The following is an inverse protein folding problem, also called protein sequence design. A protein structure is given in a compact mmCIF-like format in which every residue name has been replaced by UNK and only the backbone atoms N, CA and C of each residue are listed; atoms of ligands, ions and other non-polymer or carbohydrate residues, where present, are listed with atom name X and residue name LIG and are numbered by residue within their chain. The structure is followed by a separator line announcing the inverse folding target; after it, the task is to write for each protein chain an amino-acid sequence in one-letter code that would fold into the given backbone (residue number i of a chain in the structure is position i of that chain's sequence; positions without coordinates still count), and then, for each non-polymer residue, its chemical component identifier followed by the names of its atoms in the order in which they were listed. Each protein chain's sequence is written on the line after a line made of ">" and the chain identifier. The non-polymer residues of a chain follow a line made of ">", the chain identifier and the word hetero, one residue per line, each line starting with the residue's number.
data_IF_269894839157
#
_entry.id   IF_269894839157
#
_cell.length_a   1.000
_cell.length_b   1.000
_cell.length_c   1.000
_cell.angle_alpha   90.00
_cell.angle_beta   90.00
_cell.angle_gamma   90.00
#
_symmetry.space_group_name_H-M   'P 1'
#
loop_
_entity.id
_entity.type
_entity.pdbx_description
1 polymer ?
#
# COMPACT_ATOMS: atom_id res chain seq x y z
N UNK A 1 44.22 -1.57 5.81
CA UNK A 1 45.43 -1.10 6.24
C UNK A 1 44.76 0.69 5.60
N UNK A 2 45.04 1.52 6.75
CA UNK A 2 44.71 2.93 7.33
C UNK A 2 45.42 4.04 6.14
N UNK A 3 44.55 5.24 5.74
CA UNK A 3 45.25 6.10 5.23
C UNK A 3 46.88 6.40 5.92
N UNK A 4 47.17 6.93 7.00
CA UNK A 4 48.78 7.07 7.20
C UNK A 4 49.24 6.04 6.70
N UNK A 5 49.19 4.42 7.30
CA UNK A 5 50.10 3.02 6.96
C UNK A 5 50.27 3.19 5.33
N UNK A 6 49.40 3.34 4.67
CA UNK A 6 49.24 3.43 2.53
C UNK A 6 49.75 4.37 2.30
N UNK A 7 50.19 5.73 3.11
CA UNK A 7 50.81 6.88 2.47
C UNK A 7 52.43 6.84 3.05
N UNK A 8 52.26 5.99 3.74
CA UNK A 8 53.95 5.95 4.75
C UNK A 8 55.04 5.30 3.46
N UNK A 9 55.63 6.55 3.89
CA UNK A 9 57.27 6.38 2.61
C UNK A 9 58.04 7.01 3.49
N UNK A 10 59.41 5.91 3.96
CA UNK A 10 60.54 6.46 4.90
C UNK A 10 61.73 6.04 3.81
N UNK A 11 62.53 6.88 3.77
CA UNK A 11 63.80 7.19 3.46
C UNK A 11 64.98 7.28 4.42
N UNK A 12 65.97 6.65 4.09
CA UNK A 12 67.09 7.58 4.80
C UNK A 12 68.05 7.60 4.29
N UNK A 13 69.60 8.26 4.98
CA UNK A 13 70.19 8.47 4.68
C UNK A 13 71.58 8.19 4.65
N UNK A 14 71.73 6.76 4.85
CA UNK A 14 72.62 5.48 5.57
C UNK A 14 73.64 6.49 6.71
N UNK A 15 73.32 7.36 6.96
CA UNK A 15 74.46 8.03 7.96
C UNK A 15 74.04 7.98 9.30
N UNK A 16 72.85 8.90 9.21
CA UNK A 16 72.25 9.28 10.71
C UNK A 16 71.13 9.96 10.93
N UNK A 17 70.24 9.93 9.68
CA UNK A 17 68.81 10.45 9.05
C UNK A 17 68.00 9.71 8.28
N UNK A 18 66.54 9.69 9.72
CA UNK A 18 65.58 9.10 8.66
C UNK A 18 64.40 10.05 8.56
N UNK A 19 64.00 10.11 6.98
CA UNK A 19 62.87 11.05 7.01
C UNK A 19 61.74 10.41 6.63
N UNK A 20 60.28 10.01 6.71
CA UNK A 20 58.84 9.87 6.72
C UNK A 20 58.21 10.49 5.92
N UNK A 21 57.40 10.28 5.08
CA UNK A 21 56.40 11.08 4.47
C UNK A 21 55.11 10.52 4.98
N UNK A 22 53.80 10.80 5.23
CA UNK A 22 52.80 10.30 5.39
C UNK A 22 51.52 10.94 5.30
N UNK A 23 50.06 10.86 5.01
CA UNK A 23 48.94 12.28 4.99
C UNK A 23 47.78 11.16 5.93
N UNK A 24 47.26 11.97 6.41
CA UNK A 24 46.13 12.04 7.22
C UNK A 24 44.41 13.01 6.94
N UNK A 25 43.80 11.89 6.95
CA UNK A 25 42.25 13.14 6.51
C UNK A 25 42.20 14.21 7.54
N UNK A 26 41.74 15.47 7.18
CA UNK A 26 41.90 16.48 7.99
C UNK A 26 40.83 16.48 9.20
N UNK A 27 39.68 16.29 9.08
CA UNK A 27 38.93 15.96 9.97
C UNK A 27 38.60 14.90 10.73
N UNK A 28 39.82 14.11 10.51
CA UNK A 28 39.80 12.88 11.22
C UNK A 28 40.98 13.52 12.15
N UNK A 29 42.41 14.24 11.94
CA UNK A 29 42.98 14.67 12.54
C UNK A 29 42.65 16.00 13.32
N UNK A 30 41.38 16.64 13.02
CA UNK A 30 40.86 17.57 14.20
C UNK A 30 40.22 16.55 15.40
N UNK A 31 39.85 15.23 14.99
CA UNK A 31 39.12 14.86 16.20
C UNK A 31 40.10 13.66 16.99
N UNK A 32 41.43 13.05 16.54
CA UNK A 32 42.16 12.40 17.17
C UNK A 32 43.46 12.53 15.95
N UNK A 33 44.26 13.04 16.72
CA UNK A 33 45.93 12.52 15.73
C UNK A 33 46.45 11.92 15.56
N UNK A 34 46.94 11.52 14.99
CA UNK A 34 48.23 9.97 14.69
C UNK A 34 49.38 10.44 14.65
N UNK A 35 49.75 9.46 15.66
CA UNK A 35 51.34 10.00 16.34
C UNK A 35 52.48 8.68 15.36
N UNK A 36 52.82 8.47 14.04
CA UNK A 36 53.89 8.05 13.78
C UNK A 36 55.10 7.68 14.96
N UNK A 37 55.13 6.60 14.86
CA UNK A 37 56.85 5.63 15.99
C UNK A 37 57.11 4.78 15.28
N UNK A 38 58.85 4.30 15.40
CA UNK A 38 59.53 3.50 15.38
C UNK A 38 59.87 2.86 16.09
N UNK A 39 59.95 1.01 15.99
CA UNK A 39 60.15 0.40 17.19
C UNK A 39 59.86 1.03 18.40
N UNK A 40 58.54 1.48 18.87
CA UNK A 40 57.89 2.25 20.07
C UNK A 40 58.74 3.52 20.51
N UNK A 41 59.59 4.13 19.48
CA UNK A 41 59.74 5.63 20.00
C UNK A 41 58.89 6.71 18.80
N UNK A 42 58.48 7.88 19.64
CA UNK A 42 57.74 8.74 18.74
C UNK A 42 58.56 9.23 17.37
N UNK A 43 58.22 9.42 16.48
CA UNK A 43 58.87 10.29 15.59
C UNK A 43 58.39 11.52 15.91
N UNK A 44 59.67 12.70 15.55
CA UNK A 44 58.92 13.75 15.83
C UNK A 44 58.68 14.59 14.12
N UNK A 45 57.24 14.54 13.91
CA UNK A 45 56.24 15.31 12.83
C UNK A 45 56.03 16.43 12.78
N UNK A 46 56.63 17.14 11.81
CA UNK A 46 55.96 18.80 11.44
C UNK A 46 55.21 18.45 10.45
N UNK A 47 53.61 19.23 10.41
CA UNK A 47 53.00 19.21 9.19
C UNK A 47 53.96 20.56 8.09
N UNK A 48 53.56 19.74 7.19
CA UNK A 48 53.98 20.57 5.50
C UNK A 48 53.31 21.55 4.94
N UNK A 49 54.10 22.20 5.01
CA UNK A 49 53.54 23.66 4.36
C UNK A 49 53.50 23.95 3.13
N UNK A 50 52.18 24.18 2.48
CA UNK A 50 52.30 24.27 1.24
C UNK A 50 53.06 24.68 0.05
N UNK A 51 54.18 25.44 0.18
CA UNK A 51 54.86 25.69 -0.84
C UNK A 51 55.89 24.37 -1.71
N UNK A 52 55.74 23.42 -1.49
CA UNK A 52 56.61 22.15 -2.74
C UNK A 52 55.76 21.41 -3.29
N UNK A 53 54.16 21.00 -3.31
CA UNK A 53 53.78 20.24 -4.31
C UNK A 53 52.07 21.06 -4.77
N UNK A 54 52.13 21.21 -5.95
CA UNK A 54 50.96 20.93 -6.78
C UNK A 54 50.24 19.53 -7.09
N UNK A 55 49.63 18.58 -6.13
CA UNK A 55 48.56 17.72 -6.79
C UNK A 55 47.77 17.32 -5.57
N UNK A 56 47.87 17.26 -3.74
CA UNK A 56 47.42 16.60 -3.02
C UNK A 56 45.77 17.78 -2.94
N UNK A 57 44.67 16.81 -2.66
CA UNK A 57 43.53 17.38 -2.45
C UNK A 57 43.55 17.97 -1.05
N UNK A 58 43.32 19.08 -0.65
CA UNK A 58 42.79 20.07 0.50
C UNK A 58 42.13 19.61 1.92
N UNK A 59 41.91 17.81 1.70
CA UNK A 59 41.51 17.14 2.24
C UNK A 59 42.20 16.49 2.79
N UNK A 60 43.69 16.38 2.97
CA UNK A 60 44.66 15.75 3.80
C UNK A 60 45.94 16.66 4.19
N UNK A 61 46.22 16.14 5.20
CA UNK A 61 46.88 17.07 5.76
C UNK A 61 48.42 15.75 5.77
N UNK A 62 49.68 16.61 5.11
CA UNK A 62 50.44 15.96 5.06
C UNK A 62 51.69 15.73 6.05
N UNK A 63 52.13 14.89 6.63
CA UNK A 63 53.31 14.94 7.66
C UNK A 63 54.63 14.77 7.18
N UNK A 64 55.65 15.63 7.86
CA UNK A 64 57.02 14.94 7.20
C UNK A 64 57.34 14.44 8.83
N UNK A 65 58.08 13.82 9.10
CA UNK A 65 58.73 13.61 10.22
C UNK A 65 60.02 12.95 10.00
N UNK A 66 61.01 13.49 10.92
CA UNK A 66 62.68 13.37 11.18
C UNK A 66 62.92 12.41 12.13
N UNK A 67 64.12 11.55 12.21
CA UNK A 67 64.45 11.33 13.06
C UNK A 67 66.07 10.96 13.50
N UNK A 68 67.13 10.90 14.20
CA UNK A 68 68.18 10.33 13.78
C UNK A 68 68.45 9.04 14.24
N UNK A 69 69.58 8.36 13.47
CA UNK A 69 69.60 6.76 14.04
C UNK A 69 71.21 6.85 14.03
N UNK A 70 71.73 5.62 14.73
CA UNK A 70 73.36 5.51 15.29
C UNK A 70 73.70 4.03 14.29
N UNK A 71 73.09 3.36 13.46
CA UNK A 71 73.29 2.33 13.31
C UNK A 71 72.54 2.31 11.90
N UNK A 72 73.02 1.76 10.62
CA UNK A 72 72.27 1.47 9.36
C UNK A 72 73.15 0.07 8.89
N UNK A 73 72.44 -0.94 8.71
CA UNK A 73 73.07 -2.42 8.55
C UNK A 73 72.07 -2.86 7.23
N UNK A 74 73.23 -3.89 6.23
CA UNK A 74 72.54 -4.55 5.51
C UNK A 74 71.33 -5.59 6.31
N UNK A 75 70.17 -5.97 5.97
CA UNK A 75 69.59 -6.93 6.44
C UNK A 75 68.70 -6.64 7.96
N UNK A 76 68.74 -5.27 8.45
CA UNK A 76 68.15 -4.47 9.64
C UNK A 76 67.15 -4.33 8.98
N UNK A 77 65.82 -4.49 9.61
CA UNK A 77 64.70 -3.96 9.12
C UNK A 77 64.05 -2.88 10.37
N UNK A 78 63.84 -1.95 9.68
CA UNK A 78 62.89 -1.02 10.75
C UNK A 78 61.18 -1.04 10.63
N UNK A 79 59.98 -0.84 11.63
CA UNK A 79 59.28 -1.52 12.07
C UNK A 79 58.64 0.02 12.18
N UNK A 80 57.77 0.62 11.54
CA UNK A 80 56.78 1.84 11.53
C UNK A 80 55.58 1.21 12.25
N UNK A 81 55.13 2.15 12.78
CA UNK A 81 53.62 2.22 13.41
C UNK A 81 52.78 3.47 13.66
N UNK A 82 51.15 3.25 13.39
CA UNK A 82 50.90 4.67 14.19
C UNK A 82 49.50 4.48 15.61
N UNK A 83 50.05 5.44 16.35
CA UNK A 83 48.71 5.25 17.38
C UNK A 83 48.56 6.21 17.84
N UNK A 84 47.08 6.40 18.12
CA UNK A 84 46.46 7.97 18.32
C UNK A 84 47.17 8.36 19.75
N UNK A 85 47.03 9.69 19.50
CA UNK A 85 47.12 10.66 20.68
C UNK A 85 46.45 10.23 21.88
N UNK A 86 45.43 9.92 21.74
CA UNK A 86 44.09 9.80 22.54
C UNK A 86 43.67 8.68 22.67
N UNK A 87 43.29 7.68 24.16
CA UNK A 87 43.62 6.76 24.21
C UNK A 87 41.49 6.19 23.87
N UNK A 88 41.22 5.62 22.85
CA UNK A 88 40.27 5.31 22.52
C UNK A 88 40.00 4.13 22.66
N UNK A 89 39.30 4.10 24.19
CA UNK A 89 38.76 2.58 24.45
C UNK A 89 37.22 2.30 25.24
N UNK A 90 36.72 0.93 24.91
CA UNK A 90 35.66 1.30 25.76
C UNK A 90 35.71 -0.13 26.43
N UNK A 91 35.19 -0.59 27.44
CA UNK A 91 35.04 -1.50 28.49
C UNK A 91 33.62 -2.15 28.87
N UNK A 92 33.18 -3.11 29.06
CA UNK A 92 32.01 -3.55 29.53
C UNK A 92 31.88 -5.00 30.11
N UNK A 93 31.59 -4.55 31.69
CA UNK A 93 31.85 -5.96 32.44
C UNK A 93 29.81 -6.71 32.53
N UNK A 94 30.30 -7.86 31.71
CA UNK A 94 28.90 -8.36 31.01
C UNK A 94 28.27 -9.45 31.52
N UNK A 95 27.35 -9.12 32.92
CA UNK A 95 26.51 -10.18 33.37
C UNK A 95 25.78 -11.35 32.34
N UNK A 96 26.34 -12.28 32.15
CA UNK A 96 25.45 -13.61 31.45
C UNK A 96 24.22 -13.51 31.68
N UNK A 97 23.66 -13.06 32.92
CA UNK A 97 22.38 -13.88 33.14
C UNK A 97 21.21 -12.28 32.99
N UNK A 98 21.76 -11.46 32.97
CA UNK A 98 21.12 -10.28 32.84
C UNK A 98 21.29 -9.45 31.20
N UNK A 99 22.08 -9.98 30.43
CA UNK A 99 22.16 -9.85 29.08
C UNK A 99 22.06 -10.70 28.22
N UNK A 100 20.82 -11.27 28.81
CA UNK A 100 20.38 -12.84 27.31
C UNK A 100 19.39 -12.01 26.27
N UNK A 101 19.78 -12.82 24.97
CA UNK A 101 19.24 -12.71 23.58
C UNK A 101 19.19 -13.91 23.81
N UNK A 102 17.67 -14.44 23.90
CA UNK A 102 17.69 -15.87 23.10
C UNK A 102 17.43 -16.22 21.37
N UNK A 103 17.62 -16.97 20.86
CA UNK A 103 18.14 -17.23 19.63
C UNK A 103 16.49 -17.20 18.97
N UNK A 104 15.73 -17.05 17.79
CA UNK A 104 14.73 -16.89 17.01
C UNK A 104 13.83 -18.08 17.46
N UNK A 105 12.62 -17.99 17.32
CA UNK A 105 11.78 -19.60 17.38
C UNK A 105 11.74 -19.78 15.94
N UNK A 106 11.91 -21.42 15.96
CA UNK A 106 12.17 -21.76 14.43
C UNK A 106 10.81 -22.94 14.16
N UNK A 107 10.52 -23.19 12.92
CA UNK A 107 9.55 -24.16 12.38
C UNK A 107 8.51 -23.37 13.16
N UNK A 108 7.81 -22.08 12.89
CA UNK A 108 6.69 -21.90 13.22
C UNK A 108 5.97 -22.08 11.82
N UNK A 109 4.33 -22.39 12.53
CA UNK A 109 3.77 -23.20 11.23
C UNK A 109 2.74 -23.41 11.59
N UNK A 110 1.30 -23.36 10.91
CA UNK A 110 -0.11 -23.28 11.01
C UNK A 110 -1.27 -23.87 10.62
N UNK A 111 -1.54 -24.79 11.27
CA UNK A 111 -2.59 -25.79 11.69
C UNK A 111 -3.91 -25.45 11.60
N UNK A 112 -5.04 -26.25 10.44
CA UNK A 112 -6.47 -25.10 10.93
C UNK A 112 -7.05 -26.70 11.97
N UNK A 113 -7.84 -25.93 13.13
CA UNK A 113 -8.31 -26.60 14.40
C UNK A 113 -9.80 -27.48 13.38
N UNK A 114 -10.82 -28.93 14.19
CA UNK A 114 -11.68 -28.84 13.72
C UNK A 114 -12.49 -28.29 14.40
N UNK A 115 -12.22 -27.03 15.49
CA UNK A 115 -13.59 -25.87 15.52
C UNK A 115 -13.65 -25.16 14.44
N UNK A 116 -12.91 -25.08 13.91
CA UNK A 116 -12.26 -23.79 12.86
C UNK A 116 -10.95 -22.53 13.26
N UNK A 117 -10.55 -22.92 14.43
CA UNK A 117 -9.92 -22.05 14.72
C UNK A 117 -8.63 -22.08 14.01
N UNK A 118 -7.38 -21.70 14.43
CA UNK A 118 -6.19 -21.91 13.90
C UNK A 118 -5.18 -22.01 15.14
N UNK A 119 -4.26 -23.04 15.18
CA UNK A 119 -3.05 -23.53 16.06
C UNK A 119 -1.94 -23.31 15.14
N UNK A 120 -1.21 -21.76 15.80
CA UNK A 120 0.25 -21.62 15.88
C UNK A 120 1.16 -22.74 16.21
N UNK A 121 1.83 -23.37 15.66
CA UNK A 121 3.15 -24.08 16.87
C UNK A 121 4.65 -23.99 16.23
N UNK A 122 5.35 -23.49 16.83
CA UNK A 122 7.10 -23.15 16.93
C UNK A 122 7.97 -23.83 17.95
N UNK A 123 9.13 -24.18 17.16
CA UNK A 123 10.30 -24.97 18.26
C UNK A 123 11.05 -23.75 18.70
N UNK A 124 11.19 -23.77 20.23
CA UNK A 124 12.48 -23.23 20.59
C UNK A 124 14.13 -23.48 19.73
N UNK A 125 14.64 -22.68 19.44
CA UNK A 125 15.80 -23.28 18.54
C UNK A 125 16.66 -23.79 19.97
N UNK A 126 18.01 -24.54 19.56
CA UNK A 126 18.17 -25.80 20.14
C UNK A 126 19.58 -25.37 21.04
N UNK A 127 20.19 -24.14 20.61
CA UNK A 127 21.10 -23.22 20.70
C UNK A 127 20.32 -22.49 22.68
N UNK A 128 19.24 -22.62 22.68
CA UNK A 128 17.93 -21.44 23.47
C UNK A 128 17.07 -22.46 24.65
N UNK A 129 17.41 -24.51 24.39
CA UNK A 129 16.77 -25.09 25.22
C UNK A 129 17.24 -25.38 26.73
N UNK A 130 18.16 -24.84 26.87
CA UNK A 130 18.80 -24.06 28.54
C UNK A 130 17.95 -23.26 29.11
N UNK A 131 17.19 -22.86 28.52
CA UNK A 131 16.25 -21.55 29.01
C UNK A 131 14.66 -22.67 28.94
N UNK A 132 14.39 -23.36 28.61
CA UNK A 132 13.62 -23.94 28.72
C UNK A 132 12.29 -23.21 28.65
N UNK A 133 11.79 -23.65 30.24
CA UNK A 133 10.18 -22.62 30.50
C UNK A 133 10.48 -21.11 31.33
N UNK A 134 12.32 -20.80 31.18
CA UNK A 134 11.86 -19.49 31.00
C UNK A 134 12.08 -18.42 30.02
N UNK A 135 11.39 -19.16 29.35
CA UNK A 135 11.28 -18.11 28.22
C UNK A 135 9.26 -17.58 28.17
N UNK A 136 9.40 -16.37 27.74
CA UNK A 136 8.28 -16.02 27.14
C UNK A 136 8.00 -15.63 25.83
N UNK A 137 7.29 -16.15 24.52
CA UNK A 137 7.05 -15.87 23.53
C UNK A 137 5.98 -14.67 23.10
N UNK A 138 6.28 -13.71 22.30
CA UNK A 138 5.55 -13.32 21.65
C UNK A 138 4.99 -13.23 20.19
N UNK A 139 3.70 -13.66 20.39
CA UNK A 139 3.12 -14.02 18.62
C UNK A 139 2.83 -13.06 18.42
N UNK A 140 2.60 -12.33 16.83
CA UNK A 140 2.29 -10.82 16.13
C UNK A 140 1.85 -11.51 14.94
N UNK A 141 0.52 -11.31 14.99
CA UNK A 141 -0.14 -11.59 13.95
C UNK A 141 -0.76 -10.23 13.30
N UNK A 142 -0.97 -10.39 12.11
CA UNK A 142 -1.67 -9.08 10.69
C UNK A 142 -2.28 -9.37 9.66
N UNK A 143 -3.03 -8.85 9.05
CA UNK A 143 -3.16 -9.26 7.39
C UNK A 143 -2.78 -8.44 6.57
N UNK A 144 -2.04 -9.32 5.76
CA UNK A 144 -1.25 -9.30 4.70
C UNK A 144 -0.37 -7.75 4.07
N UNK A 145 -2.20 -7.06 3.95
CA UNK A 145 -1.79 -5.86 3.50
C UNK A 145 -1.62 -4.74 4.53
N UNK A 146 -1.90 -5.03 5.46
CA UNK A 146 -1.93 -4.69 7.34
C UNK A 146 -0.41 -3.93 7.38
N UNK A 147 0.12 -3.05 8.44
CA UNK A 147 1.59 -2.65 8.77
C UNK A 147 1.78 -3.62 10.21
N UNK A 148 2.85 -3.70 10.21
CA UNK A 148 3.08 -4.24 11.61
C UNK A 148 2.93 -3.01 12.65
N UNK A 149 2.80 -2.34 12.77
CA UNK A 149 2.61 -1.05 13.57
C UNK A 149 0.78 -1.58 14.11
N UNK A 150 0.20 -1.63 13.58
CA UNK A 150 -1.09 -1.94 13.74
C UNK A 150 -1.40 -3.71 13.95
N UNK A 151 -0.40 -4.19 13.90
CA UNK A 151 -0.46 -6.06 14.08
C UNK A 151 -1.39 -6.17 15.69
N UNK A 152 -1.92 -7.18 15.48
CA UNK A 152 -2.41 -8.28 17.11
C UNK A 152 -1.31 -8.65 17.46
N UNK A 153 -0.94 -9.09 18.79
CA UNK A 153 0.28 -9.46 19.46
C UNK A 153 -0.14 -10.02 20.79
N UNK A 154 0.07 -11.50 21.32
CA UNK A 154 -0.09 -11.99 22.02
C UNK A 154 0.81 -12.71 23.17
N UNK A 155 0.97 -12.18 24.04
CA UNK A 155 2.49 -12.48 25.35
C UNK A 155 2.00 -13.88 26.10
N UNK A 156 2.52 -15.02 25.83
CA UNK A 156 2.72 -16.41 25.90
C UNK A 156 3.91 -16.46 26.87
N UNK A 157 3.63 -17.26 28.21
CA UNK A 157 4.75 -18.00 28.78
C UNK A 157 4.50 -19.28 28.70
N UNK A 158 5.59 -20.09 28.61
CA UNK A 158 6.31 -21.04 28.77
C UNK A 158 5.28 -21.88 27.56
N UNK A 159 5.00 -21.94 26.88
CA UNK A 159 4.59 -22.64 25.10
C UNK A 159 5.04 -22.38 24.26
N UNK A 160 5.26 -23.18 23.41
CA UNK A 160 5.52 -23.42 22.12
C UNK A 160 4.33 -23.23 20.95
N UNK A 161 3.06 -23.06 21.13
CA UNK A 161 1.53 -23.17 20.55
C UNK A 161 0.99 -21.90 21.08
N UNK A 162 -0.05 -21.92 20.06
CA UNK A 162 -1.22 -20.66 20.58
C UNK A 162 -2.42 -20.87 19.20
N UNK A 163 -3.44 -20.65 20.20
CA UNK A 163 -4.46 -21.23 18.98
C UNK A 163 -5.10 -19.84 19.05
N UNK A 164 -5.87 -19.30 17.68
CA UNK A 164 -5.93 -18.29 17.29
C UNK A 164 -7.39 -18.40 17.04
N UNK A 165 -8.46 -17.65 17.89
CA UNK A 165 -9.97 -17.69 17.11
C UNK A 165 -10.47 -17.53 16.06
N UNK A 166 -11.24 -18.29 15.20
CA UNK A 166 -11.88 -17.61 13.87
C UNK A 166 -12.65 -16.22 14.16
N UNK A 167 -13.14 -16.34 15.54
CA UNK A 167 -13.77 -14.86 15.91
C UNK A 167 -13.27 -13.41 15.06
N UNK A 168 -11.88 -13.81 15.86
CA UNK A 168 -11.00 -12.38 16.00
C UNK A 168 -10.23 -12.18 14.80
N UNK A 169 -10.70 -13.14 13.65
CA UNK A 169 -9.64 -13.37 12.37
C UNK A 169 -11.38 -12.40 11.55
N UNK A 170 -10.76 -11.87 10.44
CA UNK A 170 -11.42 -11.48 9.12
C UNK A 170 -11.75 -12.89 8.08
N UNK A 171 -12.47 -13.77 7.92
CA UNK A 171 -13.06 -14.25 6.89
C UNK A 171 -12.82 -13.79 5.82
N UNK A 172 -12.13 -14.68 4.40
CA UNK A 172 -11.52 -14.51 3.56
C UNK A 172 -10.07 -13.79 3.23
N UNK A 173 -9.58 -13.96 4.36
CA UNK A 173 -8.21 -12.84 4.64
C UNK A 173 -7.48 -13.63 4.51
N UNK A 174 -5.92 -13.04 4.00
CA UNK A 174 -4.50 -13.87 4.02
C UNK A 174 -4.03 -12.99 5.36
N UNK A 175 -3.73 -14.12 6.17
CA UNK A 175 -2.61 -13.80 7.30
C UNK A 175 -1.47 -13.67 7.65
N UNK A 176 -0.74 -13.18 8.08
CA UNK A 176 0.79 -12.98 8.38
C UNK A 176 1.05 -13.48 9.79
N UNK A 177 2.03 -13.92 10.32
CA UNK A 177 2.31 -13.74 11.68
C UNK A 177 3.57 -14.82 12.14
N UNK A 178 4.42 -13.67 13.39
CA UNK A 178 5.72 -14.23 13.68
C UNK A 178 5.78 -14.44 15.35
N UNK A 179 6.86 -14.82 15.34
CA UNK A 179 7.30 -14.94 16.85
C UNK A 179 8.61 -15.12 17.19
N UNK A 180 8.70 -14.58 18.26
CA UNK A 180 9.99 -13.50 18.81
C UNK A 180 9.98 -14.42 20.79
N UNK A 181 11.02 -14.59 21.29
CA UNK A 181 11.39 -15.44 22.41
C UNK A 181 11.97 -14.06 23.23
N UNK A 182 11.90 -13.86 24.75
CA UNK A 182 12.45 -13.04 25.58
C UNK A 182 12.62 -13.91 26.85
N UNK A 183 13.67 -13.68 27.42
CA UNK A 183 13.47 -14.12 29.09
C UNK A 183 12.29 -13.82 29.74
N UNK A 184 11.51 -14.50 30.57
CA UNK A 184 10.46 -14.66 31.22
C UNK A 184 10.58 -13.78 32.58
N UNK A 185 9.62 -13.12 32.75
CA UNK A 185 9.94 -12.05 33.92
C UNK A 185 10.50 -12.32 35.08
N UNK A 186 9.52 -13.96 35.66
CA UNK A 186 10.24 -14.73 37.25
C UNK A 186 11.23 -15.73 36.86
N UNK A 187 11.91 -15.74 35.54
CA UNK A 187 12.74 -16.63 35.29
C UNK A 187 14.12 -16.65 35.68
N UNK A 188 14.79 -15.20 36.34
CA UNK A 188 15.55 -15.21 36.99
C UNK A 188 16.67 -14.52 35.83
N UNK A 189 16.46 -14.57 34.30
CA UNK A 189 17.25 -13.92 33.84
C UNK A 189 16.75 -12.72 32.62
N UNK A 190 16.81 -12.00 32.65
CA UNK A 190 16.95 -10.74 31.97
C UNK A 190 17.61 -10.55 30.87
N UNK A 191 17.00 -9.49 30.28
CA UNK A 191 18.01 -8.93 28.69
C UNK A 191 16.36 -8.75 27.31
N UNK A 192 17.05 -9.07 26.23
CA UNK A 192 16.15 -8.27 25.08
C UNK A 192 15.45 -9.73 24.68
N UNK A 193 14.28 -8.87 23.41
CA UNK A 193 14.09 -10.07 22.91
C UNK A 193 14.99 -10.89 21.67
N UNK A 194 14.76 -11.49 21.26
CA UNK A 194 15.06 -12.51 20.05
C UNK A 194 14.80 -11.52 18.72
N UNK A 195 15.60 -11.56 17.75
CA UNK A 195 15.12 -11.30 16.61
C UNK A 195 13.73 -12.43 16.47
N UNK A 196 13.06 -11.79 15.40
CA UNK A 196 11.75 -12.32 14.77
C UNK A 196 12.01 -13.76 14.02
N UNK A 197 11.23 -14.83 14.28
CA UNK A 197 11.39 -15.99 13.37
C UNK A 197 10.99 -15.76 12.08
N UNK A 198 10.83 -16.72 11.01
CA UNK A 198 10.60 -16.40 9.90
C UNK A 198 9.24 -16.39 9.83
N UNK A 199 8.26 -15.64 9.00
CA UNK A 199 6.91 -15.31 8.85
C UNK A 199 6.19 -17.01 8.03
N UNK A 200 4.91 -17.02 9.08
CA UNK A 200 3.72 -17.95 8.46
C UNK A 200 3.08 -17.48 7.93
N UNK A 201 2.49 -17.48 6.33
CA UNK A 201 1.42 -17.19 5.90
C UNK A 201 0.01 -18.30 5.98
N UNK A 202 -1.26 -17.36 6.63
CA UNK A 202 -2.49 -18.46 5.84
C UNK A 202 -3.88 -17.84 5.67
N UNK A 203 -4.46 -18.22 5.27
CA UNK A 203 -6.03 -17.93 4.50
C UNK A 203 -6.98 -18.42 5.67
N UNK A 204 -7.94 -17.49 5.86
CA UNK A 204 -9.21 -17.35 6.62
C UNK A 204 -9.91 -18.14 5.52
N UNK A 205 -10.89 -18.80 5.72
CA UNK A 205 -12.38 -19.45 4.98
C UNK A 205 -12.69 -18.18 4.15
N UNK A 206 -13.13 -18.50 2.97
CA UNK A 206 -13.89 -17.80 1.89
C UNK A 206 -15.27 -17.17 2.62
N UNK A 207 -15.55 -15.72 3.15
CA UNK A 207 -16.46 -14.37 3.49
C UNK A 207 -17.62 -15.28 2.13
N UNK A 208 -18.54 -15.10 2.48
CA UNK A 208 -19.60 -15.15 1.28
C UNK A 208 -19.79 -13.75 0.81
N UNK A 209 -20.57 -13.11 -0.06
CA UNK A 209 -21.17 -11.70 -0.39
C UNK A 209 -21.56 -10.66 0.69
N UNK A 210 -21.60 -11.33 1.75
CA UNK A 210 -22.12 -10.57 2.58
C UNK A 210 -20.86 -9.11 3.48
N UNK A 211 -21.11 -7.85 3.57
CA UNK A 211 -20.41 -7.03 4.17
C UNK A 211 -19.26 -7.83 5.48
N UNK A 212 -18.11 -7.76 5.61
CA UNK A 212 -17.38 -7.78 6.81
C UNK A 212 -16.72 -7.07 7.48
N UNK A 213 -16.04 -7.24 8.54
CA UNK A 213 -15.13 -6.65 9.09
C UNK A 213 -16.15 -5.00 9.67
N UNK A 214 -17.27 -5.22 10.03
CA UNK A 214 -18.06 -3.86 10.10
C UNK A 214 -17.61 -3.27 11.59
N UNK A 215 -16.74 -1.86 11.86
CA UNK A 215 -15.98 -1.65 12.69
C UNK A 215 -16.92 -0.28 12.94
N UNK A 216 -17.18 0.66 14.35
CA UNK A 216 -17.17 1.75 14.43
C UNK A 216 -16.88 2.26 15.85
N UNK A 217 -15.89 3.47 15.63
CA UNK A 217 -15.08 4.35 16.21
C UNK A 217 -16.10 5.76 16.87
N UNK A 218 -16.06 5.86 18.15
CA UNK A 218 -16.48 7.16 18.44
C UNK A 218 -15.17 8.08 18.44
N UNK A 219 -14.90 9.14 18.54
CA UNK A 219 -14.00 9.82 18.64
C UNK A 219 -14.11 10.51 20.15
N UNK A 220 -14.99 10.35 20.82
CA UNK A 220 -14.89 10.77 21.91
C UNK A 220 -15.96 12.38 22.14
N UNK A 221 -16.00 12.95 20.67
CA UNK A 221 -16.73 14.37 20.71
C UNK A 221 -17.79 14.15 20.28
N UNK A 222 -18.15 14.29 18.83
CA UNK A 222 -19.47 14.52 18.10
C UNK A 222 -19.42 13.66 16.77
N UNK A 223 -18.50 12.38 16.78
CA UNK A 223 -18.57 11.89 15.32
C UNK A 223 -18.17 10.36 15.94
N UNK A 224 -19.08 9.28 14.95
CA UNK A 224 -19.00 7.88 15.29
C UNK A 224 -18.84 7.40 13.84
N UNK A 225 -16.95 6.64 13.22
CA UNK A 225 -16.47 6.69 12.65
C UNK A 225 -16.91 5.17 11.92
N UNK A 226 -17.83 4.91 11.19
CA UNK A 226 -17.71 3.13 11.01
C UNK A 226 -17.29 2.94 9.47
N UNK A 227 -16.61 1.73 9.64
CA UNK A 227 -16.11 1.49 8.24
C UNK A 227 -16.25 -0.26 8.19
N UNK A 228 -16.03 -0.95 6.78
CA UNK A 228 -16.66 -2.29 6.38
C UNK A 228 -16.13 -2.48 5.52
N UNK A 229 -16.05 -3.88 5.15
CA UNK A 229 -15.15 -4.50 3.70
C UNK A 229 -16.22 -5.27 2.85
N UNK A 230 -16.22 -4.96 1.46
CA UNK A 230 -16.75 -5.39 0.41
C UNK A 230 -16.19 -6.18 -0.59
N UNK A 231 -16.47 -7.20 -1.39
CA UNK A 231 -15.99 -7.57 -2.14
C UNK A 231 -16.09 -6.98 -3.63
N UNK A 232 -14.76 -6.34 -4.17
CA UNK A 232 -14.37 -5.31 -4.89
C UNK A 232 -15.22 -5.90 -6.20
N UNK A 233 -14.99 -7.04 -7.02
CA UNK A 233 -15.72 -7.55 -7.90
C UNK A 233 -17.43 -7.00 -8.02
N UNK A 234 -17.77 -6.67 -6.90
CA UNK A 234 -19.52 -6.81 -6.38
C UNK A 234 -19.53 -4.98 -6.40
N UNK A 235 -18.77 -4.01 -6.28
CA UNK A 235 -19.27 -2.64 -5.91
C UNK A 235 -19.41 -2.04 -7.07
N UNK A 236 -19.00 -2.80 -8.41
CA UNK A 236 -19.79 -1.89 -9.66
C UNK A 236 -21.29 -2.19 -9.73
N UNK A 237 -21.75 -3.01 -8.99
CA UNK A 237 -23.57 -3.70 -9.45
C UNK A 237 -24.23 -3.18 -8.29
N UNK A 238 -23.50 -3.37 -6.55
CA UNK A 238 -24.73 -3.79 -5.80
C UNK A 238 -23.34 -2.47 -4.65
N UNK A 239 -24.15 -1.05 -4.46
CA UNK A 239 -23.58 -0.39 -3.71
C UNK A 239 -24.33 -0.58 -2.40
N UNK A 240 -23.54 -0.63 -1.23
CA UNK A 240 -23.66 -0.93 -0.03
C UNK A 240 -23.91 0.75 0.84
N UNK A 241 -24.77 0.45 1.98
CA UNK A 241 -24.75 1.99 2.59
C UNK A 241 -24.95 1.52 4.01
N UNK A 242 -24.61 2.27 5.09
CA UNK A 242 -24.77 1.84 6.58
C UNK A 242 -26.06 2.77 6.91
N UNK A 243 -26.88 1.94 7.76
CA UNK A 243 -27.54 2.41 8.32
C UNK A 243 -27.81 2.55 9.52
N UNK A 244 -28.40 3.34 10.73
CA UNK A 244 -28.35 3.68 12.00
C UNK A 244 -29.56 4.17 12.45
N UNK A 245 -29.23 3.57 13.81
CA UNK A 245 -30.47 4.09 14.87
C UNK A 245 -30.31 4.10 15.91
N UNK A 246 -30.35 5.17 16.50
CA UNK A 246 -30.44 6.30 17.99
C UNK A 246 -30.99 5.52 19.42
N UNK A 247 -32.12 5.02 18.81
CA UNK A 247 -32.81 4.47 19.52
C UNK A 247 -33.43 3.49 19.18
N UNK A 248 -34.01 2.09 19.76
CA UNK A 248 -34.94 1.09 19.11
C UNK A 248 -36.35 1.59 18.53
N UNK A 249 -36.68 2.31 19.04
CA UNK A 249 -37.66 3.45 18.66
C UNK A 249 -37.55 4.43 17.53
N UNK A 250 -36.38 5.02 17.15
CA UNK A 250 -36.06 6.18 16.10
C UNK A 250 -36.63 5.61 14.53
N UNK A 251 -36.78 6.45 13.59
CA UNK A 251 -36.65 5.60 12.46
C UNK A 251 -35.46 5.76 12.43
N UNK A 252 -35.16 5.10 11.16
CA UNK A 252 -33.36 4.36 10.34
C UNK A 252 -33.01 5.58 9.58
N UNK A 253 -31.79 5.61 9.62
CA UNK A 253 -31.09 7.12 9.23
C UNK A 253 -30.23 6.67 8.22
N UNK A 254 -29.97 6.88 6.90
CA UNK A 254 -29.09 6.78 6.20
C UNK A 254 -27.84 7.30 6.05
N UNK A 255 -26.55 6.70 6.46
CA UNK A 255 -24.95 7.39 6.62
C UNK A 255 -24.78 7.95 5.35
N UNK A 256 -24.44 9.54 4.92
CA UNK A 256 -23.82 9.65 3.95
C UNK A 256 -23.01 10.84 4.09
N UNK A 257 -22.37 11.25 3.12
CA UNK A 257 -22.00 10.04 2.24
C UNK A 257 -20.66 9.23 2.45
N UNK A 258 -20.65 8.14 1.62
CA UNK A 258 -20.09 7.10 1.73
C UNK A 258 -18.58 6.95 0.99
N UNK A 259 -17.39 6.73 1.48
CA UNK A 259 -15.86 6.60 1.41
C UNK A 259 -15.65 5.35 1.11
N UNK A 260 -14.75 5.37 -0.44
CA UNK A 260 -14.54 4.00 -0.22
C UNK A 260 -12.27 4.02 -0.64
N UNK A 261 -12.23 3.04 -0.31
CA UNK A 261 -10.40 3.28 -0.39
C UNK A 261 -10.28 1.92 -0.81
N UNK A 262 -9.08 2.17 -1.76
CA UNK A 262 -8.55 0.65 -2.13
C UNK A 262 -7.88 0.11 -1.40
N UNK A 263 -7.60 -1.30 -1.17
CA UNK A 263 -6.54 -1.26 -0.54
C UNK A 263 -5.58 -2.59 -0.99
N UNK A 264 -4.26 -2.47 -1.54
CA UNK A 264 -3.40 -3.04 -2.16
C UNK A 264 -3.48 -4.55 -1.57
N UNK A 265 -3.06 -5.44 -3.11
CA UNK A 265 -3.02 -6.70 -2.85
C UNK A 265 -3.92 -7.56 -2.61
N UNK A 266 -5.31 -7.42 -2.13
CA UNK A 266 -6.79 -7.61 -1.28
C UNK A 266 -7.73 -7.74 -2.51
N UNK A 267 -8.59 -8.83 -2.68
CA UNK A 267 -10.21 -8.60 -3.39
C UNK A 267 -11.07 -7.77 -2.62
N UNK A 268 -10.99 -7.00 -1.46
CA UNK A 268 -11.88 -6.18 -0.95
C UNK A 268 -11.37 -4.87 -0.50
N UNK A 269 -12.40 -3.86 -0.72
CA UNK A 269 -12.25 -2.81 -0.91
C UNK A 269 -13.26 -2.29 0.52
N UNK A 270 -12.41 -1.33 1.15
CA UNK A 270 -13.26 -0.49 2.72
C UNK A 270 -14.07 0.63 1.82
N UNK A 271 -15.28 0.10 2.99
CA UNK A 271 -15.90 1.72 2.66
C UNK A 271 -16.37 1.98 3.82
N UNK A 272 -16.28 3.84 4.05
CA UNK A 272 -16.66 4.15 5.73
C UNK A 272 -17.62 5.19 5.44
N UNK A 273 -17.89 5.17 6.53
CA UNK A 273 -19.27 6.79 6.48
C UNK A 273 -19.54 7.31 8.25
N UNK A 274 -19.74 8.63 8.17
CA UNK A 274 -19.43 9.35 9.65
C UNK A 274 -20.65 9.55 9.86
N UNK A 275 -20.92 9.01 10.97
CA UNK A 275 -22.13 9.48 11.97
C UNK A 275 -22.08 11.01 13.01
N UNK A 276 -23.18 11.96 12.61
CA UNK A 276 -22.22 12.97 13.20
C UNK A 276 -23.56 12.65 15.12
N UNK A 277 -22.80 12.82 15.93
CA UNK A 277 -23.27 12.71 17.81
C UNK A 277 -23.44 14.22 18.14
N UNK A 278 -25.25 14.02 18.57
CA UNK A 278 -25.09 16.04 19.16
C UNK A 278 -25.47 15.34 20.54
N UNK A 279 -25.23 13.98 21.16
CA UNK A 279 -26.17 15.02 22.60
C UNK A 279 -25.46 12.89 22.94
N UNK A 280 -24.17 13.06 23.29
CA UNK A 280 -23.21 11.99 23.30
C UNK A 280 -23.82 11.15 25.08
N UNK A 281 -24.45 11.71 25.87
CA UNK A 281 -24.80 11.83 27.35
C UNK A 281 -26.36 10.86 27.62
N UNK A 282 -26.86 11.08 26.51
CA UNK A 282 -28.71 10.77 26.26
C UNK A 282 -28.57 9.69 25.70
N UNK A 283 -27.46 9.36 24.32
CA UNK A 283 -28.20 8.53 23.46
C UNK A 283 -26.44 7.72 22.73
N UNK A 284 -26.09 7.05 23.95
CA UNK A 284 -25.05 6.01 24.39
C UNK A 284 -24.76 5.01 23.38
N UNK A 285 -26.14 4.80 22.74
CA UNK A 285 -26.56 3.17 22.06
C UNK A 285 -26.92 3.26 20.90
N UNK A 286 -25.70 3.35 19.58
CA UNK A 286 -26.68 3.38 18.21
C UNK A 286 -26.68 1.85 17.81
N UNK A 287 -27.47 2.26 16.78
CA UNK A 287 -27.79 0.10 16.26
C UNK A 287 -27.18 0.82 14.91
N UNK A 288 -26.18 0.03 14.30
CA UNK A 288 -25.99 0.21 12.73
C UNK A 288 -25.74 -1.09 12.23
N UNK A 289 -26.21 -0.78 10.81
CA UNK A 289 -26.56 -1.88 9.82
C UNK A 289 -25.88 -1.49 8.62
N UNK A 290 -25.43 -2.69 7.74
CA UNK A 290 -24.82 -2.38 6.31
C UNK A 290 -25.60 -3.21 5.78
N UNK A 291 -26.25 -2.58 4.69
CA UNK A 291 -27.00 -3.25 3.66
C UNK A 291 -26.52 -2.87 2.38
N UNK A 292 -27.02 -3.38 1.17
CA UNK A 292 -27.43 -3.07 0.11
C UNK A 292 -28.43 -2.09 -0.11
N UNK A 293 -27.86 -0.74 -0.91
CA UNK A 293 -28.81 0.30 -1.34
C UNK A 293 -29.43 0.42 -2.22
N UNK A 294 -31.31 0.37 -2.04
CA UNK A 294 -31.81 0.40 -3.07
C UNK A 294 -31.94 1.61 -3.84
N UNK A 295 -31.21 1.63 -5.55
CA UNK A 295 -31.32 2.70 -6.05
C UNK A 295 -32.64 2.51 -7.52
N UNK A 296 -33.42 4.12 -6.94
CA UNK A 296 -34.43 4.10 -8.03
C UNK A 296 -34.13 4.84 -8.96
N UNK A 297 -34.46 4.90 -10.37
CA UNK A 297 -34.64 6.17 -11.27
C UNK A 297 -36.07 5.81 -11.96
N UNK A 298 -36.85 7.37 -11.35
CA UNK A 298 -37.93 7.66 -12.52
C UNK A 298 -37.46 7.64 -13.90
N UNK A 299 -38.34 6.81 -14.84
CA UNK A 299 -38.18 7.36 -15.65
C UNK A 299 -39.90 7.76 -16.20
N UNK A 300 -40.03 8.51 -16.19
CA UNK A 300 -41.33 9.14 -16.66
C UNK A 300 -41.68 8.59 -18.28
N UNK A 301 -42.42 7.30 -18.33
CA UNK A 301 -42.69 6.73 -19.52
C UNK A 301 -43.28 7.58 -20.71
N UNK A 302 -44.04 8.93 -20.80
CA UNK A 302 -44.63 9.38 -21.55
C UNK A 302 -43.72 10.11 -21.89
N UNK A 303 -42.31 10.55 -21.24
CA UNK A 303 -41.42 11.34 -21.96
C UNK A 303 -40.39 10.32 -22.93
N UNK A 304 -40.16 9.22 -22.70
CA UNK A 304 -39.61 8.05 -23.28
C UNK A 304 -40.66 7.53 -24.15
N UNK A 305 -40.65 7.72 -25.06
CA UNK A 305 -41.93 6.54 -26.09
C UNK A 305 -41.04 6.50 -27.28
N UNK A 306 -40.57 5.32 -27.72
CA UNK A 306 -39.76 4.73 -28.94
C UNK A 306 -41.01 4.14 -29.64
N UNK A 307 -41.36 5.03 -30.77
CA UNK A 307 -42.47 4.76 -31.91
C UNK A 307 -41.72 3.59 -32.25
N UNK A 308 -42.91 2.06 -33.16
CA UNK A 308 -42.28 1.71 -34.06
C UNK A 308 -42.23 2.32 -35.34
N UNK A 309 -41.07 1.67 -36.06
CA UNK A 309 -41.38 2.35 -37.83
C UNK A 309 -42.58 2.41 -38.11
N UNK A 310 -43.03 3.22 -38.99
CA UNK A 310 -43.60 3.17 -39.93
C UNK A 310 -44.28 2.04 -40.94
N UNK A 311 -45.58 1.17 -40.53
CA UNK A 311 -45.38 0.31 -41.59
C UNK A 311 -46.01 -0.05 -43.15
N UNK A 312 -45.63 -0.52 -44.10
CA UNK A 312 -46.47 -0.69 -45.09
C UNK A 312 -45.88 0.95 -45.83
N UNK A 313 -44.85 1.36 -46.19
CA UNK A 313 -44.50 2.45 -46.75
C UNK A 313 -44.56 2.04 -48.05
N UNK A 314 -45.15 2.91 -49.00
CA UNK A 314 -45.27 2.51 -50.40
C UNK A 314 -45.68 3.82 -50.96
N UNK A 315 -44.99 3.64 -52.59
CA UNK A 315 -44.68 4.73 -53.40
C UNK A 315 -45.96 4.21 -54.72
N UNK A 316 -47.22 5.29 -55.07
CA UNK A 316 -47.94 5.19 -55.65
C UNK A 316 -47.73 6.64 -56.79
N UNK A 317 -47.68 6.45 -57.93
CA UNK A 317 -47.88 7.34 -58.99
C UNK A 317 -49.39 8.20 -59.27
N UNK A 318 -49.76 9.22 -59.01
CA UNK A 318 -51.04 9.30 -59.65
C UNK A 318 -51.22 9.76 -61.09
N UNK A 319 -52.44 9.85 -61.04
CA UNK A 319 -53.32 10.27 -62.49
C UNK A 319 -52.69 11.51 -62.98
N UNK A 320 -51.90 12.42 -62.62
CA UNK A 320 -51.09 13.35 -62.59
C UNK A 320 -49.77 13.58 -63.09
N UNK A 321 -48.97 12.16 -62.85
CA UNK A 321 -47.87 12.45 -62.69
C UNK A 321 -47.23 12.27 -61.76
N UNK A 322 -47.83 12.71 -60.46
CA UNK A 322 -46.91 12.99 -59.08
C UNK A 322 -47.18 11.67 -58.54
N UNK A 323 -45.75 11.41 -57.62
CA UNK A 323 -45.70 10.46 -57.02
C UNK A 323 -46.11 11.05 -55.30
N UNK A 324 -46.75 10.15 -55.00
CA UNK A 324 -47.49 10.18 -53.54
C UNK A 324 -46.66 8.76 -52.70
N UNK A 325 -46.12 9.23 -51.81
CA UNK A 325 -45.56 8.34 -50.30
C UNK A 325 -46.83 8.23 -49.11
N UNK A 326 -47.21 6.93 -48.78
CA UNK A 326 -47.95 6.43 -47.85
C UNK A 326 -47.29 5.62 -47.00
N UNK A 327 -48.00 5.61 -45.62
CA UNK A 327 -47.30 5.23 -44.44
C UNK A 327 -48.44 4.70 -43.42
N UNK A 328 -48.73 3.57 -42.82
CA UNK A 328 -49.47 3.04 -41.75
C UNK A 328 -48.83 3.67 -40.66
N UNK A 329 -49.57 4.70 -39.73
CA UNK A 329 -49.34 4.93 -38.29
C UNK A 329 -49.37 3.98 -37.27
N UNK A 330 -48.21 3.93 -36.91
CA UNK A 330 -48.56 3.47 -35.32
C UNK A 330 -49.96 3.94 -34.60
N UNK A 331 -50.71 2.34 -34.45
CA UNK A 331 -51.61 2.56 -33.65
C UNK A 331 -51.36 2.44 -32.14
N UNK A 332 -51.61 3.03 -31.05
CA UNK A 332 -51.50 3.13 -29.89
C UNK A 332 -52.86 2.71 -29.40
N UNK A 333 -52.94 1.51 -27.89
CA UNK A 333 -53.49 0.73 -27.70
C UNK A 333 -54.77 2.04 -26.63
N UNK A 334 -54.60 2.78 -26.18
CA UNK A 334 -55.59 3.72 -26.23
C UNK A 334 -55.20 5.03 -27.21
N UNK A 335 -56.60 5.67 -27.60
CA UNK A 335 -57.26 6.76 -28.37
C UNK A 335 -56.66 8.16 -28.22
N UNK A 336 -55.75 7.88 -27.02
CA UNK A 336 -55.84 9.42 -26.49
C UNK A 336 -54.67 10.11 -27.99
N UNK A 337 -54.91 11.39 -28.01
CA UNK A 337 -54.11 12.33 -29.61
C UNK A 337 -52.85 12.48 -29.52
N UNK A 338 -51.83 11.29 -29.29
CA UNK A 338 -51.00 11.45 -29.23
C UNK A 338 -50.19 11.82 -30.48
N UNK A 339 -49.91 12.82 -31.21
CA UNK A 339 -49.71 13.76 -32.52
C UNK A 339 -47.92 12.63 -32.69
N UNK A 340 -48.33 12.01 -34.06
CA UNK A 340 -46.90 11.56 -34.56
C UNK A 340 -46.79 12.43 -35.32
N UNK A 341 -45.44 12.48 -35.67
CA UNK A 341 -44.62 13.14 -36.31
C UNK A 341 -43.84 12.57 -37.35
N UNK A 342 -43.96 13.09 -38.98
CA UNK A 342 -42.63 12.08 -39.63
C UNK A 342 -41.76 12.67 -40.32
N UNK A 343 -40.49 11.77 -40.41
CA UNK A 343 -39.68 12.53 -41.40
C UNK A 343 -39.31 11.36 -42.15
N UNK A 344 -39.28 12.14 -43.50
CA UNK A 344 -39.01 11.50 -44.86
C UNK A 344 -38.10 11.67 -45.68
N UNK A 345 -37.29 10.96 -45.65
CA UNK A 345 -36.08 10.93 -46.29
C UNK A 345 -36.10 10.39 -48.08
N UNK A 346 -35.57 11.04 -49.09
CA UNK A 346 -35.68 10.34 -50.50
C UNK A 346 -34.70 10.99 -51.08
N UNK A 347 -33.88 9.89 -52.28
CA UNK A 347 -32.80 10.05 -52.80
C UNK A 347 -32.77 9.65 -54.27
N UNK A 348 -31.66 9.81 -55.00
CA UNK A 348 -31.58 9.24 -56.77
C UNK A 348 -30.76 8.21 -56.42
N UNK A 349 -30.87 7.16 -57.15
CA UNK A 349 -30.54 6.19 -56.84
C UNK A 349 -28.79 6.19 -57.30
N UNK A 350 -27.36 6.13 -56.87
CA UNK A 350 -26.30 6.16 -57.06
C UNK A 350 -25.79 7.92 -57.08
N UNK A 351 -26.78 9.03 -56.05
CA UNK A 351 -26.19 10.16 -56.33
C UNK A 351 -27.01 10.24 -54.05
N UNK A 352 -25.61 10.33 -53.31
CA UNK A 352 -25.85 10.69 -52.35
C UNK A 352 -26.33 12.22 -51.87
N UNK A 353 -26.65 12.80 -52.51
CA UNK A 353 -27.71 14.29 -52.11
C UNK A 353 -28.96 13.90 -51.08
N UNK A 354 -29.23 13.56 -50.17
CA UNK A 354 -30.52 13.23 -48.98
C UNK A 354 -31.41 14.84 -49.22
N UNK A 355 -32.29 14.89 -50.03
CA UNK A 355 -33.39 15.63 -49.76
C UNK A 355 -34.39 14.85 -48.45
N UNK A 356 -34.36 16.04 -47.21
CA UNK A 356 -35.20 15.65 -45.97
C UNK A 356 -36.74 16.41 -45.79
N UNK A 357 -37.77 15.94 -45.89
CA UNK A 357 -38.89 16.67 -45.33
C UNK A 357 -39.64 16.26 -44.01
N UNK A 358 -39.69 17.33 -43.31
CA UNK A 358 -40.67 16.72 -41.66
C UNK A 358 -42.10 17.08 -42.07
N UNK A 359 -42.67 15.73 -41.88
CA UNK A 359 -44.13 15.97 -42.22
C UNK A 359 -44.81 15.94 -40.89
N UNK A 360 -45.28 17.45 -40.27
CA UNK A 360 -46.63 17.81 -39.47
C UNK A 360 -48.04 17.15 -39.92
N UNK A 361 -49.02 16.74 -38.22
CA UNK A 361 -50.26 16.77 -38.90
C UNK A 361 -51.24 15.34 -39.15
N UNK A 362 -52.35 15.90 -38.32
CA UNK A 362 -53.37 14.66 -38.76
C UNK A 362 -54.22 13.97 -40.24
N UNK A 363 -53.17 14.31 -40.79
CA UNK A 363 -53.55 13.25 -42.48
C UNK A 363 -52.38 12.51 -42.45
N UNK A 364 -52.32 11.35 -42.51
CA UNK A 364 -51.27 9.95 -43.13
C UNK A 364 -50.50 10.54 -44.71
N UNK A 365 -51.48 11.47 -45.59
CA UNK A 365 -50.09 11.77 -46.19
C UNK A 365 -49.84 12.90 -46.43
N UNK A 366 -48.70 13.12 -47.00
CA UNK A 366 -48.07 13.69 -47.47
C UNK A 366 -48.49 14.01 -49.25
N UNK A 367 -49.15 15.49 -49.09
CA UNK A 367 -49.35 15.95 -50.48
C UNK A 367 -48.64 16.57 -50.82
N UNK A 368 -47.84 17.56 -50.38
CA UNK A 368 -46.93 18.41 -50.53
C UNK A 368 -45.33 17.74 -51.02
N UNK A 369 -45.10 16.60 -51.31
CA UNK A 369 -43.96 16.58 -52.09
C UNK A 369 -43.88 16.93 -53.49
N UNK A 370 -44.34 17.65 -54.03
CA UNK A 370 -44.65 18.59 -55.48
C UNK A 370 -43.46 19.09 -55.67
N UNK A 371 -42.41 17.89 -56.71
CA UNK A 371 -41.70 18.66 -57.43
C UNK A 371 -41.31 17.80 -58.41
N UNK A 372 -41.89 18.48 -59.80
CA UNK A 372 -42.20 18.46 -61.19
C UNK A 372 -41.14 17.24 -61.86
N UNK A 373 -40.23 17.26 -61.37
CA UNK A 373 -39.17 15.84 -61.86
C UNK A 373 -38.43 14.87 -61.02
N UNK A 374 -39.22 13.69 -60.63
CA UNK A 374 -39.07 12.85 -59.74
C UNK A 374 -38.92 11.79 -61.14
N UNK A 375 -37.59 10.87 -61.11
CA UNK A 375 -37.31 9.85 -62.42
C UNK A 375 -37.70 8.80 -61.41
N UNK A 376 -38.02 7.57 -61.82
CA UNK A 376 -38.03 6.18 -61.32
C UNK A 376 -37.74 5.24 -60.23
N UNK A 377 -36.06 6.04 -60.14
CA UNK A 377 -34.77 5.76 -59.90
C UNK A 377 -34.58 5.92 -57.70
N UNK A 378 -35.84 6.38 -57.79
CA UNK A 378 -35.74 7.42 -56.08
C UNK A 378 -36.05 5.93 -55.06
N UNK A 379 -34.91 5.85 -53.61
CA UNK A 379 -35.11 5.34 -52.55
C UNK A 379 -35.37 6.07 -51.50
N UNK A 380 -36.57 5.72 -50.62
CA UNK A 380 -37.52 6.31 -49.71
C UNK A 380 -37.21 5.22 -48.27
N UNK A 381 -37.38 6.42 -47.30
CA UNK A 381 -36.93 5.69 -45.95
C UNK A 381 -37.37 6.61 -45.10
#
# INVERSE_FOLDING_TARGET
>A
ESIPMKSLNCYNDYKSQVTCTWMEHSEAHDLVGMILYRRNEDMFCKRQTENDLHEAPDIYVHWVCRNTTEYFGIGVDDFYGFRPNKVLQAELDVDLFQNVQPLPPQNLSVGSMTSGDFLLTWRTADGSQGLGNALEFEVTYKREWESWEEAASLLLSNTTSCSLSREDLVPGSSYIARVRARPGRDSGFSGQYSEWSTEVSWKTPEAGLQPRNLRCLFNGGDRLTCSWEVKKVITTSVLFSLFFRVTPASEEEECSPVHEKTLPHTPYVVQSCEIPVSNSSSQSQYHVSVRAKTEEKLIEAYKNIQVLPPANVSVTTTENQEYELRWIKHKFIHNYSITQRYQVKYWENNQYEKVTYKVQENRPACTDCRQKHLTPSLIFR
#
